data_IF_183247967727
#
_entry.id   IF_183247967727
#
_cell.length_a   1.000
_cell.length_b   1.000
_cell.length_c   1.000
_cell.angle_alpha   90.00
_cell.angle_beta   90.00
_cell.angle_gamma   90.00
#
_symmetry.space_group_name_H-M   'P 1'
#
loop_
_entity.id
_entity.type
_entity.pdbx_description
1 polymer ?
#
# COMPACT_ATOMS: atom_id res chain seq x y z
N UNK A 1 -12.65 0.71 -4.99
CA UNK A 1 -11.68 2.09 -5.52
C UNK A 1 -10.07 1.70 -4.93
N UNK A 2 -9.22 1.49 -5.65
CA UNK A 2 -8.09 1.15 -5.67
C UNK A 2 -7.63 2.80 -5.30
N UNK A 3 -6.95 2.83 -4.05
CA UNK A 3 -5.51 4.51 -3.96
C UNK A 3 -4.92 4.10 -5.07
N UNK A 4 -4.11 5.65 -5.48
CA UNK A 4 -3.28 5.72 -6.12
C UNK A 4 -1.98 5.84 -5.80
N UNK A 5 -2.05 5.95 -4.38
CA UNK A 5 -0.73 6.47 -3.78
C UNK A 5 -0.86 6.01 -2.64
N UNK A 6 0.07 5.59 -1.43
CA UNK A 6 0.28 5.67 -0.01
C UNK A 6 0.16 7.19 0.38
N UNK A 7 -0.61 7.36 1.27
CA UNK A 7 -0.38 8.58 2.31
C UNK A 7 -1.02 8.87 3.50
N UNK A 8 -0.48 9.80 4.04
CA UNK A 8 -1.03 10.64 5.19
C UNK A 8 -2.15 11.54 4.79
N UNK A 9 -3.32 11.26 4.84
CA UNK A 9 -4.12 12.87 4.89
C UNK A 9 -4.28 13.57 6.54
N UNK A 10 -4.17 14.68 6.44
CA UNK A 10 -4.56 15.39 7.81
C UNK A 10 -6.20 15.72 7.85
N UNK A 11 -6.83 15.40 8.99
CA UNK A 11 -8.09 15.95 9.42
C UNK A 11 -7.98 16.93 10.28
N UNK A 12 -7.82 18.55 9.60
CA UNK A 12 -8.24 19.91 10.15
C UNK A 12 -9.13 20.66 10.97
N UNK A 13 -9.54 20.34 11.98
CA UNK A 13 -11.18 21.36 12.27
C UNK A 13 -9.91 22.91 11.91
N UNK A 14 -10.40 23.97 11.19
CA UNK A 14 -10.52 25.28 11.17
C UNK A 14 -11.08 26.02 11.93
N UNK A 15 -12.36 25.27 12.43
CA UNK A 15 -13.12 26.22 13.12
C UNK A 15 -14.04 24.90 14.43
N UNK A 16 -14.15 25.32 15.64
CA UNK A 16 -14.52 24.85 16.41
C UNK A 16 -16.15 25.23 17.43
N UNK A 17 -17.26 24.91 16.96
CA UNK A 17 -18.45 25.85 17.63
C UNK A 17 -19.15 24.78 18.08
N UNK A 18 -19.89 24.72 19.05
CA UNK A 18 -20.55 23.80 19.75
C UNK A 18 -21.16 24.30 20.89
N UNK A 19 -22.57 24.54 21.15
CA UNK A 19 -23.23 24.98 21.22
C UNK A 19 -24.40 24.41 21.96
N UNK A 20 -25.44 25.63 23.56
CA UNK A 20 -25.81 24.98 24.35
C UNK A 20 -27.53 24.86 23.64
N UNK A 21 -28.43 24.50 24.23
CA UNK A 21 -29.85 24.42 23.41
C UNK A 21 -30.60 25.81 23.60
N UNK A 22 -29.74 26.62 24.02
CA UNK A 22 -29.77 28.13 24.85
C UNK A 22 -29.07 28.77 23.21
N UNK A 23 -28.30 28.33 22.71
CA UNK A 23 -27.47 29.08 21.70
C UNK A 23 -25.98 29.62 21.90
N UNK A 24 -25.63 29.21 23.47
CA UNK A 24 -24.43 29.55 23.58
C UNK A 24 -23.01 28.98 23.24
N UNK A 25 -21.94 29.56 23.09
CA UNK A 25 -21.20 28.75 22.86
C UNK A 25 -20.90 28.38 23.84
N UNK A 26 -19.97 27.08 23.61
CA UNK A 26 -19.49 25.97 24.81
C UNK A 26 -17.78 25.94 24.80
N UNK A 27 -17.07 25.84 25.62
CA UNK A 27 -15.68 26.12 25.65
C UNK A 27 -15.09 24.50 25.39
N UNK A 28 -14.55 24.30 23.79
CA UNK A 28 -14.25 23.05 23.24
C UNK A 28 -12.72 23.09 22.78
N UNK A 29 -12.21 21.96 23.16
CA UNK A 29 -11.14 21.79 22.22
C UNK A 29 -10.88 20.89 20.99
N UNK A 30 -10.15 21.38 20.00
CA UNK A 30 -10.15 20.60 18.93
C UNK A 30 -9.32 19.79 18.99
N UNK A 31 -9.98 18.16 18.84
CA UNK A 31 -8.61 17.25 17.86
C UNK A 31 -8.55 16.85 16.68
N UNK A 32 -7.87 17.23 16.21
CA UNK A 32 -7.32 16.72 14.30
C UNK A 32 -7.06 15.25 14.70
N UNK A 33 -6.84 14.59 13.23
CA UNK A 33 -6.67 13.72 13.42
C UNK A 33 -5.91 13.29 12.01
N UNK A 34 -5.68 12.17 11.68
CA UNK A 34 -5.08 11.88 10.42
C UNK A 34 -5.55 10.59 9.90
N UNK A 35 -5.87 10.32 8.53
CA UNK A 35 -6.34 9.34 7.79
C UNK A 35 -5.07 8.55 6.76
N UNK A 36 -4.50 7.53 7.24
CA UNK A 36 -3.68 6.87 6.72
C UNK A 36 -4.38 5.87 5.73
N UNK A 37 -3.72 5.99 4.36
CA UNK A 37 -4.11 5.35 3.22
C UNK A 37 -2.68 4.24 2.94
N UNK A 38 -2.85 2.95 3.39
CA UNK A 38 -2.03 2.06 2.93
C UNK A 38 -2.51 1.37 1.84
N UNK A 39 -1.43 1.16 0.62
CA UNK A 39 -1.71 0.02 -0.07
C UNK A 39 -1.49 -1.13 0.50
N UNK A 40 -2.25 -2.63 0.40
CA UNK A 40 -2.00 -4.24 0.71
C UNK A 40 -0.60 -4.15 0.10
N UNK A 41 0.55 -4.65 0.81
CA UNK A 41 1.70 -4.80 0.24
C UNK A 41 0.96 -6.52 -0.12
N UNK A 42 1.79 -6.93 -1.56
CA UNK A 42 1.15 -8.52 -1.56
C UNK A 42 -0.02 -8.54 -2.33
N UNK A 43 -0.99 -7.43 -2.66
CA UNK A 43 -1.96 -7.51 -3.64
C UNK A 43 -1.62 -7.03 -4.46
N UNK A 44 -1.09 -7.30 -5.31
CA UNK A 44 -0.48 -7.35 -6.88
C UNK A 44 -1.90 -6.83 -7.41
N UNK A 45 -2.74 -7.68 -7.73
CA UNK A 45 -4.00 -7.64 -8.48
C UNK A 45 -5.26 -6.65 -7.79
N UNK A 46 -4.51 -6.00 -6.63
CA UNK A 46 -6.33 -5.11 -6.31
C UNK A 46 -7.34 -5.82 -5.79
N UNK A 47 -7.29 -6.88 -5.45
CA UNK A 47 -8.46 -7.62 -4.94
C UNK A 47 -9.03 -7.77 -3.82
N UNK A 48 -8.31 -7.18 -2.57
CA UNK A 48 -7.89 -7.42 -1.13
C UNK A 48 -7.85 -8.49 -1.29
N UNK A 49 -6.90 -9.40 -1.81
CA UNK A 49 -6.69 -10.83 -1.01
C UNK A 49 -5.47 -10.51 -1.47
N UNK A 50 -4.39 -12.13 -0.51
CA UNK A 50 -2.89 -12.06 -1.12
C UNK A 50 -3.38 -13.69 -1.35
N UNK A 51 -3.29 -14.34 -2.47
CA UNK A 51 -3.40 -15.15 -2.87
C UNK A 51 -2.84 -15.98 -4.27
N UNK A 52 -3.57 -16.64 -4.56
CA UNK A 52 -2.76 -17.67 -6.15
C UNK A 52 -2.61 -16.51 -7.41
N UNK A 53 -4.00 -15.65 -7.22
CA UNK A 53 -3.90 -14.98 -8.38
C UNK A 53 -2.75 -13.69 -8.32
N UNK A 54 -2.32 -13.07 -6.93
CA UNK A 54 -1.14 -12.93 -7.02
C UNK A 54 0.19 -13.28 -7.39
N UNK A 55 0.33 -14.72 -6.74
CA UNK A 55 1.04 -15.16 -7.05
C UNK A 55 1.98 -15.16 -8.36
N UNK A 56 0.79 -15.59 -9.37
CA UNK A 56 1.18 -15.88 -10.67
C UNK A 56 1.64 -14.24 -11.47
N UNK A 57 1.21 -12.98 -10.22
CA UNK A 57 2.01 -11.70 -10.90
C UNK A 57 3.29 -11.83 -10.54
N UNK A 58 3.47 -12.21 -9.37
CA UNK A 58 5.04 -12.20 -9.16
C UNK A 58 6.11 -13.09 -9.91
N UNK A 59 5.04 -14.34 -10.38
CA UNK A 59 5.86 -15.17 -11.17
C UNK A 59 6.09 -14.31 -12.59
N UNK A 60 5.84 -13.59 -13.00
CA UNK A 60 5.56 -13.13 -14.14
C UNK A 60 6.89 -11.17 -14.24
N UNK A 61 7.13 -11.36 -12.87
CA UNK A 61 8.24 -10.85 -12.25
C UNK A 61 9.02 -10.65 -11.95
N UNK A 62 9.62 -12.42 -11.48
CA UNK A 62 10.80 -12.97 -11.22
C UNK A 62 11.65 -12.74 -12.00
N UNK A 63 13.21 -12.29 -11.52
CA UNK A 63 14.43 -12.32 -12.21
C UNK A 63 14.63 -10.91 -12.96
N UNK A 64 13.10 -10.12 -12.96
CA UNK A 64 13.27 -8.83 -13.51
C UNK A 64 13.94 -7.58 -12.50
N UNK A 65 14.50 -6.75 -13.04
CA UNK A 65 15.50 -5.55 -12.09
C UNK A 65 15.31 -4.01 -13.05
N UNK A 66 15.14 -3.40 -12.04
CA UNK A 66 15.50 -1.92 -12.22
C UNK A 66 16.03 -1.67 -13.79
N UNK A 67 15.58 -1.32 -14.66
CA UNK A 67 16.04 -0.88 -16.01
C UNK A 67 15.62 -1.69 -16.98
N UNK A 68 15.16 -2.50 -16.28
CA UNK A 68 14.19 -3.75 -17.49
C UNK A 68 12.94 -3.01 -18.20
N UNK A 69 13.31 -3.41 -19.10
CA UNK A 69 11.70 -3.46 -19.93
C UNK A 69 10.59 -3.84 -18.97
N UNK A 70 9.29 -2.75 -18.81
CA UNK A 70 8.49 -2.86 -18.05
C UNK A 70 8.57 -2.58 -16.26
N UNK A 71 9.81 -2.39 -16.25
CA UNK A 71 9.91 -2.20 -14.70
C UNK A 71 9.13 -1.57 -13.98
N UNK A 72 9.05 0.06 -14.53
CA UNK A 72 8.76 1.01 -13.53
C UNK A 72 7.31 1.59 -14.33
N UNK A 73 6.72 0.85 -14.83
CA UNK A 73 4.92 1.50 -15.79
C UNK A 73 4.88 -0.05 -15.97
N UNK A 74 3.38 0.26 -16.34
CA UNK A 74 2.72 -0.82 -17.13
C UNK A 74 2.87 -0.71 -18.60
N UNK A 75 3.57 -1.58 -19.27
CA UNK A 75 3.26 -1.67 -20.59
C UNK A 75 2.41 -2.68 -21.60
N UNK A 76 2.00 -2.39 -22.42
CA UNK A 76 1.02 -3.35 -23.10
C UNK A 76 1.13 -4.55 -23.72
N UNK A 77 2.51 -4.38 -23.81
CA UNK A 77 3.44 -5.66 -24.57
C UNK A 77 4.06 -6.75 -23.59
N UNK A 78 3.92 -6.10 -22.60
CA UNK A 78 4.90 -6.88 -21.19
C UNK A 78 3.72 -7.04 -19.87
N UNK A 79 3.30 -8.17 -20.06
CA UNK A 79 2.56 -8.83 -19.30
C UNK A 79 3.04 -9.29 -17.90
N UNK A 80 2.43 -8.31 -16.88
CA UNK A 80 2.82 -8.58 -15.52
C UNK A 80 3.44 -7.04 -15.22
N UNK A 81 3.65 -6.10 -16.18
CA UNK A 81 4.67 -4.74 -15.38
C UNK A 81 3.13 -3.99 -14.67
N UNK A 82 3.74 -3.17 -14.01
CA UNK A 82 5.18 -2.66 -13.81
C UNK A 82 5.63 -4.07 -12.83
N UNK A 83 6.93 -4.36 -13.00
CA UNK A 83 7.51 -5.52 -12.11
C UNK A 83 8.07 -4.86 -10.85
N UNK A 84 8.26 -3.53 -10.55
CA UNK A 84 8.78 -2.93 -9.49
C UNK A 84 7.55 -3.22 -8.31
N UNK A 85 6.17 -3.60 -8.85
CA UNK A 85 5.24 -3.97 -7.80
C UNK A 85 5.37 -5.10 -6.99
N UNK A 86 6.18 -5.62 -7.47
CA UNK A 86 6.79 -7.08 -6.66
C UNK A 86 8.45 -6.83 -5.92
N UNK A 87 8.51 -6.18 -6.27
CA UNK A 87 9.88 -5.29 -5.14
C UNK A 87 9.47 -5.22 -3.52
N UNK A 88 9.48 -6.09 -2.98
CA UNK A 88 8.68 -5.67 -1.61
C UNK A 88 9.78 -6.24 -0.77
N UNK A 89 11.10 -6.32 -0.70
CA UNK A 89 12.18 -6.45 0.40
C UNK A 89 13.08 -5.40 -0.28
N UNK A 90 14.03 -5.53 0.83
CA UNK A 90 13.98 -5.35 2.40
C UNK A 90 12.87 -4.63 2.97
N UNK A 91 11.96 -5.59 3.90
CA UNK A 91 10.35 -5.22 4.88
C UNK A 91 10.89 -5.37 6.20
N UNK A 92 10.34 -4.48 6.86
CA UNK A 92 10.31 -4.56 8.52
C UNK A 92 8.66 -4.41 8.91
N UNK A 93 8.44 -4.25 9.80
CA UNK A 93 7.52 -4.31 10.97
C UNK A 93 6.43 -5.09 10.71
N UNK A 94 5.10 -4.95 11.34
CA UNK A 94 4.12 -6.10 10.36
C UNK A 94 2.99 -5.72 9.67
N UNK A 95 2.46 -6.62 8.97
CA UNK A 95 0.97 -6.38 8.33
C UNK A 95 -0.09 -6.17 8.63
N UNK A 96 -0.63 -5.00 8.21
CA UNK A 96 -0.79 -4.28 6.52
C UNK A 96 0.57 -3.18 6.94
N UNK A 97 1.03 -2.59 7.67
CA UNK A 97 1.69 -1.88 8.27
C UNK A 97 3.28 -2.14 7.95
N UNK A 98 3.24 -2.36 6.71
CA UNK A 98 4.70 -2.95 6.33
C UNK A 98 5.84 -1.16 5.90
N UNK A 99 6.76 -1.94 6.34
CA UNK A 99 7.89 -0.48 5.88
C UNK A 99 8.80 -1.09 5.13
N UNK A 100 8.69 -1.27 3.66
CA UNK A 100 8.92 -2.33 2.69
C UNK A 100 10.11 -0.86 1.97
N UNK A 101 11.56 -1.34 1.59
CA UNK A 101 12.77 -0.52 0.77
C UNK A 101 13.21 -1.48 -0.21
N UNK A 102 12.63 -1.17 -1.52
CA UNK A 102 12.92 -1.91 -2.51
C UNK A 102 14.13 -1.80 -3.24
N UNK A 103 15.30 -3.26 -3.31
CA UNK A 103 15.99 -3.25 -3.77
C UNK A 103 16.73 -3.26 -5.02
N UNK A 104 15.42 -2.67 -6.02
CA UNK A 104 15.57 -3.06 -7.72
C UNK A 104 15.79 -3.86 -7.86
N UNK A 105 15.31 -5.21 -7.40
CA UNK A 105 15.14 -6.70 -8.17
C UNK A 105 14.19 -7.09 -7.69
N UNK A 106 13.50 -8.26 -8.42
CA UNK A 106 12.52 -9.32 -7.95
C UNK A 106 13.34 -10.74 -7.66
N UNK A 107 13.56 -10.86 -6.47
CA UNK A 107 14.06 -12.16 -6.28
C UNK A 107 13.78 -12.76 -5.29
N UNK A 108 14.38 -13.60 -4.40
CA UNK A 108 13.78 -14.29 -3.34
C UNK A 108 13.35 -13.84 -2.59
N UNK A 109 14.25 -12.71 -1.58
CA UNK A 109 14.34 -12.06 -1.09
C UNK A 109 12.35 -11.38 -0.72
N UNK A 110 11.91 -11.45 -1.63
CA UNK A 110 10.84 -10.99 -2.25
C UNK A 110 9.59 -11.64 -1.56
N UNK A 111 10.16 -13.13 -2.42
CA UNK A 111 9.06 -14.00 -1.80
C UNK A 111 9.07 -14.51 -0.84
N UNK A 112 10.22 -13.94 0.12
CA UNK A 112 9.99 -14.65 1.48
C UNK A 112 9.36 -13.60 2.10
N UNK A 113 9.12 -12.55 1.45
CA UNK A 113 8.34 -11.55 2.12
C UNK A 113 6.75 -11.63 1.90
N UNK A 114 6.73 -12.04 0.77
CA UNK A 114 4.74 -12.38 0.28
C UNK A 114 4.63 -13.50 0.86
N UNK A 115 5.42 -14.80 0.84
CA UNK A 115 5.17 -15.83 1.67
C UNK A 115 4.85 -15.53 2.97
N UNK A 116 5.32 -14.68 3.70
CA UNK A 116 4.55 -14.21 5.30
C UNK A 116 3.70 -13.32 5.46
N UNK A 117 3.18 -13.12 4.13
CA UNK A 117 2.12 -12.08 4.06
C UNK A 117 0.60 -12.87 3.42
N UNK A 118 0.82 -14.29 2.67
CA UNK A 118 -0.27 -15.25 2.32
C UNK A 118 -1.35 -15.10 3.27
N UNK A 119 -2.09 -15.09 2.65
CA UNK A 119 -3.88 -15.07 3.14
C UNK A 119 -3.86 -13.79 4.47
N UNK A 120 -2.83 -12.92 4.08
CA UNK A 120 -3.16 -11.86 5.69
C UNK A 120 -4.61 -11.20 5.66
N UNK A 121 -4.87 -10.91 4.49
CA UNK A 121 -6.35 -10.48 4.34
C UNK A 121 -7.34 -11.30 3.44
N UNK A 122 -8.43 -12.09 4.68
CA UNK A 122 -9.69 -12.76 4.00
C UNK A 122 -11.23 -12.69 4.30
#
# INVERSE_FOLDING_TARGET
MKAKAKGTSALTHSVADLRDAGNNPLGVTKTNGTVEINEFPGDFNGDTRIDFEDLMIFALAWNHKAGDPGWSQAEQSIPGSPFSQCDISPSSGTYPNLNITPDGKVDFEDLMVFTLIWNATR
#
